data_IF_421377825931
#
_entry.id   IF_421377825931
#
_cell.length_a   1.000
_cell.length_b   1.000
_cell.length_c   1.000
_cell.angle_alpha   90.00
_cell.angle_beta   90.00
_cell.angle_gamma   90.00
#
_symmetry.space_group_name_H-M   'P 1'
#
loop_
_entity.id
_entity.type
_entity.pdbx_description
1 polymer ?
#
# COMPACT_ATOMS: atom_id res chain seq x y z
N UNK A 1 -18.16 28.06 45.61
CA UNK A 1 -17.67 26.97 45.75
C UNK A 1 -18.28 26.20 44.32
N UNK A 2 -17.38 26.21 43.31
CA UNK A 2 -17.87 25.57 41.62
C UNK A 2 -17.63 24.43 42.16
N UNK A 3 -18.01 23.46 41.90
CA UNK A 3 -17.33 22.00 41.75
C UNK A 3 -16.55 21.91 40.34
N UNK A 4 -15.53 21.28 39.74
CA UNK A 4 -15.28 21.22 38.57
C UNK A 4 -15.63 19.76 38.67
N UNK A 5 -16.40 19.19 37.54
CA UNK A 5 -16.60 18.06 37.49
C UNK A 5 -15.39 17.73 36.03
N UNK A 6 -14.51 16.64 36.71
CA UNK A 6 -13.26 16.24 35.61
C UNK A 6 -14.21 15.13 35.01
N UNK A 7 -14.44 15.66 33.74
CA UNK A 7 -15.22 14.43 32.39
C UNK A 7 -13.32 13.24 32.54
N UNK A 8 -13.73 12.59 32.58
CA UNK A 8 -12.96 11.33 32.47
C UNK A 8 -13.11 11.09 31.40
N UNK A 9 -12.38 11.50 30.31
CA UNK A 9 -12.40 10.41 28.96
C UNK A 9 -11.66 8.96 29.07
N UNK A 10 -12.81 7.94 28.61
CA UNK A 10 -12.39 6.62 28.89
C UNK A 10 -11.41 6.66 27.71
N UNK A 11 -11.02 6.24 27.51
CA UNK A 11 -9.89 5.88 26.07
C UNK A 11 -10.41 4.85 25.74
N UNK A 12 -11.35 5.22 24.49
CA UNK A 12 -11.78 4.68 23.50
C UNK A 12 -10.73 3.35 23.01
N UNK A 13 -11.10 2.44 23.32
CA UNK A 13 -10.20 1.31 22.65
C UNK A 13 -11.11 1.08 21.71
N UNK A 14 -10.09 1.52 20.67
CA UNK A 14 -9.91 1.29 18.98
C UNK A 14 -9.39 0.10 19.08
N UNK A 15 -10.48 -0.98 19.02
CA UNK A 15 -10.01 -2.23 18.66
C UNK A 15 -9.68 -2.39 17.06
N UNK A 16 -7.75 -2.24 17.12
CA UNK A 16 -7.20 -2.16 16.66
C UNK A 16 -7.33 -3.36 16.01
N UNK A 17 -8.10 -4.28 15.03
CA UNK A 17 -8.19 -5.11 13.69
C UNK A 17 -6.69 -5.46 13.87
N UNK A 18 -6.21 -6.66 14.03
CA UNK A 18 -4.81 -6.82 13.46
C UNK A 18 -5.20 -7.65 12.36
N UNK A 19 -4.52 -7.52 11.65
CA UNK A 19 -4.59 -7.77 10.05
C UNK A 19 -4.03 -9.06 9.92
N UNK A 20 -4.89 -10.09 9.77
CA UNK A 20 -4.23 -12.01 10.08
C UNK A 20 -2.90 -12.22 9.36
N UNK A 21 -2.03 -13.08 10.14
CA UNK A 21 -0.50 -13.73 9.13
C UNK A 21 0.37 -11.91 8.78
N UNK A 22 -0.17 -10.58 9.42
CA UNK A 22 0.67 -9.22 9.47
C UNK A 22 2.30 -9.80 9.86
N UNK A 23 3.48 -9.46 9.13
CA UNK A 23 4.56 -10.02 9.51
C UNK A 23 5.43 -8.90 9.70
N UNK A 24 5.38 -7.50 8.92
CA UNK A 24 5.98 -6.34 9.26
C UNK A 24 5.03 -5.33 9.70
N UNK A 25 5.22 -4.78 10.56
CA UNK A 25 4.28 -3.71 11.05
C UNK A 25 4.96 -2.20 10.75
N UNK A 26 4.04 -0.67 10.64
CA UNK A 26 4.77 0.61 10.60
C UNK A 26 3.41 1.22 11.76
N UNK A 27 4.21 2.27 12.41
CA UNK A 27 3.07 3.39 12.77
C UNK A 27 3.28 5.10 12.06
N UNK A 28 2.46 5.14 11.48
CA UNK A 28 1.96 6.14 10.54
C UNK A 28 2.65 7.41 11.42
N UNK A 29 3.58 8.16 11.24
CA UNK A 29 4.24 9.46 11.79
C UNK A 29 3.00 10.89 11.36
N UNK A 30 3.55 11.77 11.75
CA UNK A 30 2.98 12.98 11.25
C UNK A 30 3.41 13.46 9.87
N UNK A 31 2.91 13.83 8.99
CA UNK A 31 3.09 13.97 7.77
C UNK A 31 3.11 13.00 6.75
N UNK A 32 3.20 11.28 7.48
CA UNK A 32 3.38 10.28 6.58
C UNK A 32 2.43 10.23 5.30
N UNK A 33 2.58 9.90 4.05
CA UNK A 33 1.98 9.42 3.15
C UNK A 33 2.28 7.39 2.28
N UNK A 34 1.26 7.10 1.92
CA UNK A 34 1.63 5.94 1.69
C UNK A 34 3.01 5.86 1.23
N UNK A 35 3.52 6.71 -0.01
CA UNK A 35 4.67 6.79 -0.53
C UNK A 35 5.78 6.92 -0.17
N UNK A 36 5.83 7.32 0.96
CA UNK A 36 6.78 8.04 1.97
C UNK A 36 7.00 6.66 3.09
N UNK A 37 5.91 6.23 3.72
CA UNK A 37 5.80 4.62 3.73
C UNK A 37 6.34 3.68 3.12
N UNK A 38 5.89 3.77 2.19
CA UNK A 38 6.30 2.62 1.33
C UNK A 38 8.31 2.77 0.93
N UNK A 39 8.42 3.88 0.78
CA UNK A 39 9.88 4.28 0.46
C UNK A 39 10.89 3.77 1.71
N UNK A 40 9.90 4.56 3.16
CA UNK A 40 11.03 4.22 4.46
C UNK A 40 10.96 2.90 4.79
N UNK A 41 10.29 2.14 4.43
CA UNK A 41 9.97 0.83 4.65
C UNK A 41 10.38 -0.70 3.88
N UNK A 42 10.73 -0.16 2.51
CA UNK A 42 10.41 -1.11 1.40
C UNK A 42 9.60 -2.00 1.69
N UNK A 43 8.46 -1.55 0.68
CA UNK A 43 6.95 -1.88 0.78
C UNK A 43 5.90 -1.86 -0.80
N UNK A 44 5.85 -2.15 -1.50
CA UNK A 44 5.21 -1.86 -2.36
C UNK A 44 3.83 -0.69 -1.96
N UNK A 45 3.85 0.65 -2.67
CA UNK A 45 2.51 1.28 -2.46
C UNK A 45 1.66 0.36 -2.89
N UNK A 46 1.06 0.00 -3.70
CA UNK A 46 -0.03 -1.38 -3.76
C UNK A 46 -0.11 -2.30 -3.24
N UNK A 47 0.85 -2.90 -2.16
CA UNK A 47 0.97 -4.00 -1.33
C UNK A 47 0.06 -3.19 -0.10
N UNK A 48 0.87 -2.40 0.29
CA UNK A 48 0.69 -1.19 1.58
C UNK A 48 -1.07 -1.10 1.79
N UNK A 49 -1.63 -0.53 0.56
CA UNK A 49 -2.38 -0.06 -0.16
C UNK A 49 -3.92 -1.26 0.07
N UNK A 50 -2.96 -2.46 -0.28
CA UNK A 50 -4.10 -3.38 -0.22
C UNK A 50 -4.32 -4.55 0.93
N UNK A 51 -3.02 -4.71 1.65
CA UNK A 51 -3.28 -5.35 2.94
C UNK A 51 -3.88 -4.47 4.33
N UNK A 52 -4.21 -3.22 4.09
CA UNK A 52 -4.78 -2.29 5.04
C UNK A 52 -6.38 -1.89 4.41
N UNK A 53 -6.79 -2.44 3.14
CA UNK A 53 -7.95 -1.87 2.15
C UNK A 53 -8.80 -1.32 3.33
N UNK A 54 -9.42 -2.05 4.09
CA UNK A 54 -10.30 -1.60 5.85
C UNK A 54 -9.74 -0.24 6.21
N UNK A 55 -9.06 0.20 6.14
CA UNK A 55 -8.56 1.01 6.86
C UNK A 55 -7.86 2.36 6.01
N UNK A 56 -7.42 1.93 5.06
CA UNK A 56 -6.59 2.92 3.87
C UNK A 56 -7.21 3.03 3.43
N UNK A 57 -8.12 4.29 2.93
CA UNK A 57 -8.76 4.58 1.36
C UNK A 57 -8.55 4.67 0.36
N UNK A 58 -8.80 4.66 -1.21
CA UNK A 58 -8.08 4.51 -2.12
C UNK A 58 -7.02 5.55 -2.58
N UNK A 59 -7.20 6.87 -1.78
CA UNK A 59 -6.64 8.13 -2.17
C UNK A 59 -5.41 8.04 -0.77
N UNK A 60 -5.27 7.25 0.16
CA UNK A 60 -4.46 6.87 1.42
C UNK A 60 -4.45 8.84 1.85
N UNK A 61 -5.33 9.23 1.78
CA UNK A 61 -5.14 10.67 2.76
C UNK A 61 -5.98 10.90 3.83
N UNK A 62 -6.16 9.59 4.53
CA UNK A 62 -7.22 9.14 5.44
C UNK A 62 -6.19 8.63 7.04
N UNK A 63 -4.88 8.78 6.42
CA UNK A 63 -3.89 7.65 7.73
C UNK A 63 -4.03 8.86 8.96
N UNK A 64 -3.45 8.24 9.83
CA UNK A 64 -3.98 8.94 11.40
C UNK A 64 -2.82 8.74 12.10
N UNK A 65 -1.78 10.09 11.90
CA UNK A 65 -0.81 9.67 13.53
C UNK A 65 -0.98 8.23 14.40
N UNK A 66 0.25 7.93 14.65
CA UNK A 66 0.06 6.48 15.56
C UNK A 66 -1.06 5.35 15.39
N UNK A 67 -1.69 5.27 13.69
CA UNK A 67 -2.06 4.48 13.44
C UNK A 67 -1.26 3.18 12.96
N UNK A 68 -1.42 1.82 13.31
CA UNK A 68 -0.68 1.36 12.87
C UNK A 68 -1.13 0.33 11.67
N UNK A 69 0.37 0.12 10.37
CA UNK A 69 0.02 -0.12 9.25
C UNK A 69 0.46 -1.59 9.15
N UNK A 70 0.04 -2.60 8.65
CA UNK A 70 0.68 -3.68 8.07
C UNK A 70 1.24 -3.52 6.79
N UNK A 71 2.76 -4.12 7.01
CA UNK A 71 3.56 -3.76 5.48
C UNK A 71 3.85 -4.93 4.66
N UNK A 72 2.69 -5.78 5.07
CA UNK A 72 3.09 -7.67 4.61
C UNK A 72 2.92 -8.49 5.54
N UNK A 73 2.07 -9.69 4.20
CA UNK A 73 1.56 -10.62 5.23
C UNK A 73 2.94 -11.74 4.45
N UNK A 74 2.39 -12.91 5.87
CA UNK A 74 3.23 -14.27 5.22
C UNK A 74 2.75 -14.70 4.47
N UNK A 75 3.74 -15.01 3.42
CA UNK A 75 4.17 -15.74 2.08
C UNK A 75 4.06 -14.34 1.35
N UNK A 76 3.64 -13.50 1.01
CA UNK A 76 3.14 -12.42 -0.06
C UNK A 76 3.49 -11.15 0.75
N UNK A 77 4.67 -10.92 1.37
CA UNK A 77 5.31 -9.86 0.71
C UNK A 77 6.79 -9.34 0.41
N UNK A 78 6.64 -8.31 -0.58
CA UNK A 78 7.07 -7.93 -1.69
C UNK A 78 8.34 -6.82 -1.08
N UNK A 79 9.29 -7.21 -0.57
CA UNK A 79 10.53 -6.57 -0.08
C UNK A 79 11.27 -5.85 -1.29
N UNK A 80 11.44 -6.27 -2.14
CA UNK A 80 12.61 -6.32 -3.06
C UNK A 80 11.49 -5.08 -4.30
N UNK A 81 11.69 -3.40 -3.88
CA UNK A 81 11.17 -2.53 -4.43
C UNK A 81 11.95 -1.67 -4.83
N UNK A 82 10.86 -0.99 -5.75
CA UNK A 82 11.82 0.10 -6.54
C UNK A 82 10.93 1.54 -6.38
N UNK A 83 11.49 3.21 -6.33
CA UNK A 83 10.67 4.12 -6.22
C UNK A 83 10.82 4.69 -7.90
N UNK A 84 9.65 4.86 -8.45
CA UNK A 84 9.66 5.37 -9.62
C UNK A 84 10.18 6.94 -9.72
N UNK A 85 10.86 7.14 -10.71
CA UNK A 85 11.57 8.71 -10.57
C UNK A 85 11.73 9.21 -12.24
N UNK A 86 11.58 10.34 -12.22
CA UNK A 86 11.50 11.26 -13.75
C UNK A 86 12.36 10.84 -15.11
N UNK A 87 10.96 10.00 -15.87
CA UNK A 87 11.56 9.54 -16.49
C UNK A 87 11.24 7.33 -17.19
N UNK A 88 11.23 7.30 -15.86
CA UNK A 88 11.16 6.18 -15.89
C UNK A 88 10.02 5.30 -16.58
N UNK A 89 9.98 4.36 -17.25
CA UNK A 89 9.10 3.31 -17.74
C UNK A 89 9.00 1.94 -17.27
N UNK A 90 7.83 1.48 -17.58
CA UNK A 90 7.72 -0.07 -17.34
C UNK A 90 8.82 -0.86 -18.16
N UNK A 91 8.90 -1.03 -19.26
CA UNK A 91 10.06 -1.35 -20.43
C UNK A 91 11.49 -1.28 -19.50
N UNK A 92 11.76 -0.13 -19.03
CA UNK A 92 13.06 0.40 -18.39
C UNK A 92 13.38 -0.21 -17.08
N UNK A 93 11.90 -0.41 -15.97
CA UNK A 93 11.87 -0.96 -14.92
C UNK A 93 12.11 -2.64 -15.31
N UNK A 94 11.43 -3.38 -16.18
CA UNK A 94 11.62 -4.82 -16.59
C UNK A 94 12.90 -4.94 -16.78
N UNK A 95 13.93 -4.03 -17.76
CA UNK A 95 14.81 -4.47 -17.90
C UNK A 95 16.19 -4.06 -17.29
N UNK A 96 16.15 -3.11 -16.09
CA UNK A 96 16.88 -3.42 -15.46
C UNK A 96 16.65 -3.81 -14.04
N UNK A 97 15.64 -4.66 -13.75
CA UNK A 97 15.62 -5.54 -12.68
C UNK A 97 15.15 -7.01 -13.41
N UNK A 98 15.28 -7.19 -14.64
CA UNK A 98 15.13 -9.03 -15.42
C UNK A 98 13.60 -9.36 -14.97
N UNK A 99 12.44 -8.63 -14.58
CA UNK A 99 11.69 -8.90 -14.36
C UNK A 99 10.58 -8.78 -15.75
N UNK A 100 9.75 -10.07 -15.69
CA UNK A 100 8.65 -10.27 -17.05
C UNK A 100 7.77 -9.40 -16.85
N UNK A 101 6.87 -9.42 -18.12
CA UNK A 101 5.71 -8.55 -18.11
C UNK A 101 4.32 -8.93 -17.26
N UNK A 102 4.34 -10.68 -17.54
CA UNK A 102 3.52 -11.15 -16.49
C UNK A 102 4.08 -10.78 -15.26
N UNK A 103 5.03 -10.81 -14.54
CA UNK A 103 5.52 -10.84 -13.02
C UNK A 103 5.36 -9.60 -12.50
N UNK A 104 5.46 -8.29 -13.38
CA UNK A 104 5.46 -7.06 -12.96
C UNK A 104 4.37 -6.27 -13.34
N UNK A 105 3.23 -7.15 -13.58
CA UNK A 105 1.67 -6.58 -13.55
C UNK A 105 1.11 -7.45 -12.36
N UNK A 106 1.43 -9.04 -12.08
CA UNK A 106 0.67 -9.63 -11.19
C UNK A 106 1.34 -9.13 -9.76
N UNK A 107 2.27 -8.54 -9.55
CA UNK A 107 2.72 -7.95 -8.17
C UNK A 107 2.61 -6.46 -8.34
N UNK A 108 2.25 -5.97 -9.29
CA UNK A 108 1.67 -4.22 -9.49
C UNK A 108 0.08 -4.36 -10.42
N UNK A 109 -0.67 -5.00 -10.21
CA UNK A 109 -1.96 -4.99 -10.68
C UNK A 109 -2.33 -3.15 -11.24
N UNK A 110 -2.25 -2.73 -10.41
CA UNK A 110 -2.88 -1.55 -10.60
C UNK A 110 -2.08 -0.46 -11.94
N UNK A 111 -1.04 -1.05 -12.09
CA UNK A 111 -0.48 -0.13 -13.63
C UNK A 111 -1.35 -0.94 -14.64
N UNK A 112 -1.92 -0.08 -15.63
CA UNK A 112 -2.72 -0.37 -16.47
C UNK A 112 -1.46 -1.09 -17.44
N UNK A 113 -2.64 -1.31 -18.78
CA UNK A 113 -2.08 -2.06 -19.99
C UNK A 113 -0.98 -1.20 -20.90
N UNK A 114 -1.57 0.07 -20.47
CA UNK A 114 -0.47 1.40 -21.20
C UNK A 114 1.14 1.35 -20.38
N UNK A 115 0.63 1.27 -18.98
CA UNK A 115 1.52 1.61 -18.20
C UNK A 115 2.07 3.03 -18.48
N UNK A 116 1.16 3.96 -18.42
CA UNK A 116 0.89 5.48 -18.39
C UNK A 116 0.54 5.64 -17.15
N UNK A 117 0.28 5.08 -16.25
CA UNK A 117 -0.68 5.71 -14.76
C UNK A 117 0.78 5.37 -13.56
N UNK A 118 1.97 5.03 -14.31
CA UNK A 118 2.57 5.01 -13.05
C UNK A 118 3.12 6.75 -13.11
N UNK A 119 3.66 6.94 -11.09
CA UNK A 119 3.63 8.44 -11.25
C UNK A 119 5.44 8.25 -9.92
N UNK A 120 5.66 9.74 -10.47
CA UNK A 120 6.91 9.68 -9.67
C UNK A 120 6.71 9.91 -7.86
N UNK A 121 7.92 8.85 -7.01
CA UNK A 121 7.35 8.51 -5.68
C UNK A 121 6.64 7.33 -5.69
N UNK A 122 6.03 6.79 -6.46
CA UNK A 122 5.44 5.53 -6.22
C UNK A 122 6.41 4.56 -6.32
N UNK A 123 6.02 3.49 -5.68
CA UNK A 123 7.13 2.30 -5.06
C UNK A 123 6.55 0.98 -5.43
N UNK A 124 7.19 0.52 -6.11
CA UNK A 124 6.59 -0.61 -7.27
C UNK A 124 7.39 -1.92 -6.66
N UNK A 125 6.74 -2.91 -6.70
CA UNK A 125 7.29 -4.08 -6.35
C UNK A 125 8.21 -4.49 -7.52
N UNK A 126 9.29 -4.54 -7.47
CA UNK A 126 10.12 -5.20 -9.10
C UNK A 126 11.06 -6.88 -8.59
N UNK A 127 10.35 -7.39 -7.74
CA UNK A 127 10.96 -8.99 -7.21
C UNK A 127 10.51 -9.64 -8.70
N UNK A 128 11.35 -10.45 -9.40
CA UNK A 128 10.96 -11.74 -10.55
C UNK A 128 10.48 -12.97 -9.77
N UNK A 129 9.78 -13.10 -8.84
CA UNK A 129 8.66 -13.73 -8.23
C UNK A 129 7.53 -13.05 -8.16
N UNK A 130 6.50 -14.07 -8.59
CA UNK A 130 5.00 -13.35 -8.46
C UNK A 130 4.62 -13.57 -6.84
N UNK A 131 3.94 -12.66 -6.26
CA UNK A 131 3.04 -12.88 -5.15
C UNK A 131 1.87 -12.45 -5.31
N UNK A 132 0.74 -13.82 -4.89
CA UNK A 132 -0.82 -13.87 -4.83
C UNK A 132 -1.15 -13.04 -3.64
N UNK A 133 -1.89 -11.85 -4.23
CA UNK A 133 -2.85 -11.38 -3.29
C UNK A 133 -4.05 -12.07 -2.74
N UNK A 134 -4.35 -13.23 -2.11
CA UNK A 134 -5.59 -14.49 -1.99
C UNK A 134 -6.93 -13.61 -1.98
N UNK A 135 -7.04 -12.39 -0.70
CA UNK A 135 -7.75 -11.61 -0.94
C UNK A 135 -8.48 -10.90 -1.77
N UNK A 136 -7.35 -10.39 -2.83
CA UNK A 136 -7.52 -9.56 -3.62
C UNK A 136 -8.62 -10.59 -4.86
N UNK A 137 -9.73 -10.10 -4.71
CA UNK A 137 -10.77 -10.43 -5.61
C UNK A 137 -10.28 -9.52 -7.11
N UNK A 138 -9.39 -10.73 -7.81
CA UNK A 138 -9.01 -9.93 -9.41
C UNK A 138 -10.18 -9.85 -10.47
N UNK A 139 -11.70 -10.61 -10.12
CA UNK A 139 -13.07 -10.62 -10.96
C UNK A 139 -13.71 -9.38 -9.88
N UNK A 140 -13.58 -8.94 -9.24
CA UNK A 140 -13.94 -7.56 -8.42
C UNK A 140 -13.30 -6.81 -9.04
N UNK A 141 -12.13 -6.56 -9.12
CA UNK A 141 -11.01 -5.50 -9.28
C UNK A 141 -11.25 -5.51 -11.64
N UNK A 142 -11.01 -6.70 -11.89
CA UNK A 142 -11.67 -6.71 -13.45
C UNK A 142 -12.88 -5.79 -13.71
N UNK A 143 -14.17 -5.97 -12.77
CA UNK A 143 -14.99 -5.91 -12.89
C UNK A 143 -15.59 -3.81 -12.51
N UNK A 144 -14.81 -3.79 -11.60
CA UNK A 144 -14.84 -2.44 -10.66
C UNK A 144 -13.78 -1.27 -11.18
N UNK A 145 -12.45 -1.81 -12.05
CA UNK A 145 -11.17 -1.08 -12.29
C UNK A 145 -11.28 0.46 -12.29
N UNK A 146 -12.25 0.66 -12.25
CA UNK A 146 -12.54 2.28 -12.94
C UNK A 146 -13.41 3.04 -11.92
N UNK A 147 -13.27 2.51 -10.72
CA UNK A 147 -14.14 2.92 -9.07
C UNK A 147 -13.44 1.86 -8.48
N UNK A 148 -12.44 1.22 -8.05
CA UNK A 148 -12.14 0.49 -7.72
C UNK A 148 -10.61 0.65 -7.99
N UNK A 149 -9.94 1.89 -7.07
CA UNK A 149 -8.38 1.43 -7.15
C UNK A 149 -7.57 2.26 -7.53
N UNK A 150 -7.87 3.83 -7.81
CA UNK A 150 -6.42 4.27 -8.38
C UNK A 150 -5.51 4.63 -7.10
N UNK A 151 -4.43 3.81 -6.99
CA UNK A 151 -3.84 3.18 -5.73
C UNK A 151 -3.00 4.69 -5.38
N UNK A 152 -3.34 5.29 -4.12
CA UNK A 152 -2.38 6.47 -3.62
C UNK A 152 -2.09 7.48 -4.80
N UNK A 153 -3.01 7.83 -5.92
CA UNK A 153 -2.28 9.21 -6.67
C UNK A 153 -2.32 10.34 -6.05
N UNK A 154 -1.68 10.63 -5.58
CA UNK A 154 -1.90 12.15 -4.64
C UNK A 154 -2.05 13.34 -5.85
#
# INVERSE_FOLDING_TARGET
MFAALALAALPLLSAVMAIDGCTRNATVQQGDSCDSISRKYGVSTYQLALVNDAAIDENCDNLQPGQNVCLGVSGEDCTKVYTIVPNDTCAWVQEMYGISNETLWANNPQIDAACDNIYVGEVLCVDTESFAYPQYNETLYNALAYTYLPFCDE
#
